data_IF_051415061904
#
_entry.id   IF_051415061904
#
_cell.length_a   1.000
_cell.length_b   1.000
_cell.length_c   1.000
_cell.angle_alpha   90.00
_cell.angle_beta   90.00
_cell.angle_gamma   90.00
#
_symmetry.space_group_name_H-M   'P 1'
#
loop_
_entity.id
_entity.type
_entity.pdbx_description
1 polymer ?
#
# COMPACT_ATOMS: atom_id res chain seq x y z
N UNK A 1 -3.47 4.37 -13.06
CA UNK A 1 -3.33 5.58 -12.51
C UNK A 1 -2.83 4.97 -10.71
N UNK A 2 -3.68 3.98 -10.50
CA UNK A 2 -3.52 3.22 -8.99
C UNK A 2 -1.99 2.88 -8.68
N UNK A 3 -0.71 2.29 -9.28
CA UNK A 3 0.48 2.31 -8.74
C UNK A 3 1.39 3.63 -8.34
N UNK A 4 1.35 4.36 -9.67
CA UNK A 4 1.89 6.21 -9.41
C UNK A 4 1.37 6.78 -7.96
N UNK A 5 -0.24 6.36 -7.86
CA UNK A 5 -1.09 7.00 -6.55
C UNK A 5 -0.28 6.05 -5.75
N UNK A 6 -0.21 4.82 -5.62
CA UNK A 6 0.29 4.26 -4.40
C UNK A 6 2.17 4.12 -4.34
N UNK A 7 2.79 4.54 -4.91
CA UNK A 7 4.07 5.15 -4.70
C UNK A 7 4.30 6.36 -4.17
N UNK A 8 3.19 7.52 -4.60
CA UNK A 8 3.43 8.83 -3.77
C UNK A 8 2.86 8.50 -2.42
N UNK A 9 1.44 7.68 -2.14
CA UNK A 9 1.15 7.87 -0.88
C UNK A 9 1.37 6.62 0.50
N UNK A 10 2.02 5.42 0.01
CA UNK A 10 2.43 4.26 0.22
C UNK A 10 3.66 4.40 0.56
N UNK A 11 4.64 4.55 1.90
CA UNK A 11 5.84 4.08 2.02
C UNK A 11 6.62 3.25 1.16
N UNK A 12 5.78 2.05 1.51
CA UNK A 12 6.39 0.81 1.39
C UNK A 12 6.76 1.02 -0.52
N UNK A 13 5.78 0.96 -0.96
CA UNK A 13 5.68 1.20 -2.62
C UNK A 13 6.84 2.05 -2.93
N UNK A 14 6.32 3.36 -1.78
CA UNK A 14 7.32 4.35 -2.57
C UNK A 14 8.98 3.72 -2.59
N UNK A 15 9.34 2.94 -1.36
CA UNK A 15 10.69 2.39 -1.04
C UNK A 15 11.12 1.38 -1.73
N UNK A 16 10.41 0.66 -2.29
CA UNK A 16 10.42 -0.54 -2.82
C UNK A 16 10.56 0.02 -4.47
N UNK A 17 9.91 1.31 -4.99
CA UNK A 17 10.04 1.87 -6.53
C UNK A 17 11.53 2.42 -6.36
N UNK A 18 11.69 3.20 -5.75
CA UNK A 18 13.02 3.82 -4.99
C UNK A 18 13.98 3.15 -5.34
N UNK A 19 14.19 1.79 -4.79
CA UNK A 19 15.61 0.73 -4.44
C UNK A 19 15.56 0.03 -6.09
N UNK A 20 14.76 -0.19 -6.69
CA UNK A 20 14.61 -1.14 -8.12
C UNK A 20 15.10 -0.53 -8.75
N UNK A 21 14.40 1.15 -8.98
CA UNK A 21 14.87 2.36 -9.89
C UNK A 21 16.56 2.58 -9.52
N UNK A 22 17.57 2.49 -8.26
CA UNK A 22 18.54 2.65 -7.82
C UNK A 22 19.35 1.49 -8.43
N UNK A 23 18.63 0.25 -8.39
CA UNK A 23 19.50 -0.54 -8.97
C UNK A 23 19.32 -0.76 -10.23
N UNK A 24 18.90 0.40 -11.67
CA UNK A 24 19.30 0.64 -12.47
C UNK A 24 18.18 -0.32 -13.36
N UNK A 25 16.75 -0.71 -12.78
CA UNK A 25 15.81 -1.68 -12.96
C UNK A 25 15.10 -1.27 -13.98
N UNK A 26 14.35 -1.09 -15.23
CA UNK A 26 13.91 -0.48 -16.10
C UNK A 26 12.23 0.21 -15.25
N UNK A 27 12.11 1.32 -15.23
CA UNK A 27 10.86 2.00 -14.43
C UNK A 27 9.19 1.36 -14.74
N UNK A 28 9.18 1.10 -16.06
CA UNK A 28 8.00 0.20 -16.47
C UNK A 28 8.07 -0.76 -15.73
N UNK A 29 8.47 -1.45 -16.15
CA UNK A 29 8.57 -3.35 -15.24
C UNK A 29 8.51 -2.78 -13.91
N UNK A 30 9.33 -1.94 -13.52
CA UNK A 30 9.22 -1.78 -11.74
C UNK A 30 7.85 -1.48 -11.10
N UNK A 31 7.04 -0.74 -12.20
CA UNK A 31 5.86 -0.32 -12.29
C UNK A 31 4.43 -1.61 -12.44
N UNK A 32 4.82 -2.39 -13.02
CA UNK A 32 4.21 -3.72 -13.41
C UNK A 32 4.34 -4.33 -12.46
N UNK A 33 5.70 -4.65 -11.82
CA UNK A 33 5.44 -5.40 -10.31
C UNK A 33 4.64 -4.71 -9.01
N UNK A 34 4.64 -3.33 -9.10
CA UNK A 34 4.11 -2.78 -8.00
C UNK A 34 2.49 -2.84 -8.27
N UNK A 35 1.89 -2.79 -9.64
CA UNK A 35 0.38 -3.19 -9.80
C UNK A 35 0.09 -4.68 -9.09
N UNK A 36 1.09 -6.14 -9.86
CA UNK A 36 0.97 -7.19 -9.07
C UNK A 36 0.85 -7.48 -7.84
N UNK A 37 1.50 -6.47 -7.23
CA UNK A 37 1.65 -6.55 -5.21
C UNK A 37 0.14 -5.94 -4.94
N UNK A 38 0.02 -4.85 -5.54
CA UNK A 38 -1.57 -3.95 -5.27
C UNK A 38 -2.54 -5.69 -5.15
N UNK A 39 -2.71 -5.91 -6.45
CA UNK A 39 -3.32 -6.96 -7.01
C UNK A 39 -3.47 -8.28 -5.86
N UNK A 40 -2.41 -8.63 -5.28
CA UNK A 40 -2.22 -9.48 -5.06
C UNK A 40 -2.65 -9.18 -3.34
N UNK A 41 -2.16 -8.20 -2.83
CA UNK A 41 -2.64 -7.57 -1.56
C UNK A 41 -4.28 -7.54 -1.57
N UNK A 42 -5.08 -6.93 -2.50
CA UNK A 42 -6.93 -7.29 -2.70
C UNK A 42 -7.45 -8.37 -2.30
N UNK A 43 -6.81 -9.40 -3.36
CA UNK A 43 -7.17 -11.04 -3.43
C UNK A 43 -6.96 -11.41 -2.00
N UNK A 44 -5.91 -11.34 -1.43
CA UNK A 44 -5.65 -11.83 -0.20
C UNK A 44 -7.03 -11.18 1.25
N UNK A 45 -7.21 -9.78 1.49
CA UNK A 45 -8.17 -9.43 1.88
C UNK A 45 -9.74 -10.13 1.65
N UNK A 46 -9.80 -10.63 0.44
CA UNK A 46 -11.18 -10.97 0.05
C UNK A 46 -10.67 -12.50 0.49
N UNK A 47 -10.12 -13.35 0.19
CA UNK A 47 -9.82 -14.30 0.52
C UNK A 47 -9.99 -14.72 1.95
N UNK A 48 -9.73 -13.55 2.66
CA UNK A 48 -9.22 -13.84 4.30
C UNK A 48 -10.82 -14.15 4.87
N UNK A 49 -12.16 -13.49 3.87
CA UNK A 49 -12.93 -12.79 4.67
C UNK A 49 -13.03 -11.60 5.65
N UNK A 50 -11.86 -10.62 5.66
CA UNK A 50 -11.71 -10.08 6.72
C UNK A 50 -12.41 -8.89 5.63
N UNK A 51 -13.48 -7.88 6.62
CA UNK A 51 -14.15 -7.36 5.78
C UNK A 51 -13.38 -5.65 6.28
N UNK A 52 -13.37 -5.24 4.78
CA UNK A 52 -12.98 -4.31 4.80
C UNK A 52 -13.10 -3.10 5.82
N UNK A 53 -14.42 -3.19 6.26
CA UNK A 53 -14.47 -2.17 7.45
C UNK A 53 -14.30 -2.60 8.79
N UNK A 54 -13.26 -3.74 9.12
CA UNK A 54 -12.48 -3.54 10.15
C UNK A 54 -11.24 -2.69 10.06
N UNK A 55 -10.89 -2.54 8.80
CA UNK A 55 -9.78 -2.09 8.64
C UNK A 55 -9.64 -0.25 8.43
N UNK A 56 -11.40 -0.01 8.30
CA UNK A 56 -11.74 1.40 8.46
C UNK A 56 -11.70 1.53 10.10
N UNK A 57 -12.04 0.59 10.60
CA UNK A 57 -12.24 0.96 12.05
C UNK A 57 -11.13 0.99 13.08
N UNK A 58 -10.41 0.30 12.47
CA UNK A 58 -9.12 0.21 13.07
C UNK A 58 -7.78 1.74 13.16
N UNK A 59 -8.16 2.35 11.30
CA UNK A 59 -7.79 3.53 11.42
C UNK A 59 -8.42 4.49 12.32
N UNK A 60 -9.49 4.54 12.14
CA UNK A 60 -10.44 5.59 13.14
C UNK A 60 -9.98 5.53 14.20
N UNK A 61 -9.99 4.16 14.95
CA UNK A 61 -9.68 4.07 16.64
C UNK A 61 -7.43 4.70 16.94
N UNK A 62 -7.27 4.51 15.55
CA UNK A 62 -5.90 5.04 16.23
C UNK A 62 -5.39 6.78 15.72
N UNK A 63 -6.73 6.96 14.70
CA UNK A 63 -6.87 8.62 14.95
C UNK A 63 -7.14 9.28 16.00
N UNK A 64 -8.43 8.54 16.57
CA UNK A 64 -9.14 8.84 18.36
C UNK A 64 -8.35 8.95 19.09
N UNK A 65 -7.17 7.68 19.37
CA UNK A 65 -6.40 7.65 20.69
C UNK A 65 -5.42 8.56 20.20
N UNK A 66 -4.90 8.91 19.36
CA UNK A 66 -3.66 10.38 19.02
C UNK A 66 -4.81 12.02 19.44
N UNK A 67 -5.87 11.63 19.47
CA UNK A 67 -6.33 12.97 19.66
C UNK A 67 -6.53 13.15 21.21
N UNK A 68 -6.46 11.90 21.69
CA UNK A 68 -6.71 11.47 23.20
C UNK A 68 -6.30 11.67 24.39
N UNK A 69 -4.51 11.59 23.83
CA UNK A 69 -3.61 11.49 24.63
C UNK A 69 -2.31 12.25 23.71
N UNK A 70 -2.29 13.18 24.48
CA UNK A 70 -0.71 14.22 23.84
C UNK A 70 0.64 13.00 24.17
#
# INVERSE_FOLDING_TARGET
MCAKSAIISNYEMKFYYLKRTGEGKNKMCTINIIRNKLLSRIFAVVKRKTHMWILQNLQRKEFETNLFYP
#
